data_IF_606058597446
#
_entry.id   IF_606058597446
#
_cell.length_a   1.000
_cell.length_b   1.000
_cell.length_c   1.000
_cell.angle_alpha   90.00
_cell.angle_beta   90.00
_cell.angle_gamma   90.00
#
_symmetry.space_group_name_H-M   'P 1'
#
loop_
_entity.id
_entity.type
_entity.pdbx_description
1 polymer ?
#
# COMPACT_ATOMS: atom_id res chain seq x y z
N UNK A 1 -28.45 12.02 9.69
CA UNK A 1 -27.28 11.58 8.36
C UNK A 1 -28.05 11.59 6.74
N UNK A 2 -27.27 12.43 6.49
CA UNK A 2 -27.70 12.69 4.80
C UNK A 2 -27.31 11.66 3.80
N UNK A 3 -27.68 10.92 3.58
CA UNK A 3 -26.94 9.63 2.60
C UNK A 3 -27.36 10.50 0.85
N UNK A 4 -25.87 10.30 0.43
CA UNK A 4 -25.82 10.41 -1.29
C UNK A 4 -26.80 9.45 -1.46
N UNK A 5 -27.05 9.63 -2.24
CA UNK A 5 -28.13 8.77 -3.56
C UNK A 5 -27.33 8.26 -4.15
N UNK A 6 -27.04 6.81 -4.75
CA UNK A 6 -26.20 6.28 -5.70
C UNK A 6 -26.69 5.04 -6.19
N UNK A 7 -25.97 4.46 -6.98
CA UNK A 7 -26.78 3.63 -8.18
C UNK A 7 -25.97 2.18 -7.43
N UNK A 8 -25.82 1.89 -6.21
CA UNK A 8 -24.76 1.08 -5.65
C UNK A 8 -25.92 -0.54 -5.53
N UNK A 9 -26.96 -0.30 -5.85
CA UNK A 9 -27.70 -1.16 -6.34
C UNK A 9 -27.86 -1.87 -7.89
N UNK A 10 -26.93 -1.11 -8.71
CA UNK A 10 -27.05 -1.44 -10.37
C UNK A 10 -25.84 -1.67 -10.23
N UNK A 11 -24.59 -2.32 -9.09
CA UNK A 11 -23.24 -2.51 -9.17
C UNK A 11 -23.40 -4.01 -9.55
N UNK A 12 -22.19 -4.41 -10.14
CA UNK A 12 -21.67 -5.85 -9.96
C UNK A 12 -20.98 -6.29 -9.14
N UNK A 13 -21.53 -7.26 -8.59
CA UNK A 13 -19.96 -7.93 -7.39
C UNK A 13 -18.67 -8.59 -8.23
N UNK A 14 -17.73 -8.67 -8.16
CA UNK A 14 -16.89 -9.20 -9.32
C UNK A 14 -15.32 -10.31 -8.11
N UNK A 15 -15.40 -11.53 -7.92
CA UNK A 15 -14.30 -12.29 -7.47
C UNK A 15 -13.05 -11.66 -8.15
N UNK A 16 -12.49 -11.40 -6.78
CA UNK A 16 -10.48 -11.19 -7.25
C UNK A 16 -9.96 -11.79 -6.44
N UNK A 17 -8.59 -13.04 -7.36
CA UNK A 17 -7.96 -13.36 -6.04
C UNK A 17 -6.68 -12.71 -6.46
N UNK A 18 -5.93 -12.49 -5.46
CA UNK A 18 -4.39 -11.88 -5.53
C UNK A 18 -3.60 -12.66 -4.53
N UNK A 19 -2.37 -12.46 -5.12
CA UNK A 19 -1.09 -13.34 -3.51
C UNK A 19 -0.66 -11.94 -3.31
N UNK A 20 -0.27 -11.90 -2.02
CA UNK A 20 0.80 -11.25 -0.81
C UNK A 20 1.87 -10.82 -1.72
N UNK A 21 2.02 -9.86 -1.94
CA UNK A 21 3.71 -9.31 -2.86
C UNK A 21 4.44 -9.60 -1.66
N UNK A 22 6.07 -9.71 -2.38
CA UNK A 22 7.00 -10.26 -1.48
C UNK A 22 7.52 -8.67 -1.33
N UNK A 23 8.35 -8.71 0.19
CA UNK A 23 9.00 -7.02 -0.01
C UNK A 23 9.99 -7.17 -0.94
N UNK A 24 9.97 -5.73 -1.46
CA UNK A 24 10.67 -5.21 -2.30
C UNK A 24 11.73 -3.83 -1.98
N UNK A 25 12.94 -4.05 -1.86
CA UNK A 25 13.85 -2.89 -2.30
C UNK A 25 13.66 -2.38 -3.56
N UNK A 26 13.81 -0.77 -3.25
CA UNK A 26 13.41 -0.32 -4.46
C UNK A 26 15.50 -0.32 -5.43
N UNK A 27 15.67 -0.40 -6.28
CA UNK A 27 16.27 -0.85 -7.62
C UNK A 27 17.70 0.47 -6.92
N UNK A 28 17.76 1.49 -6.40
CA UNK A 28 18.65 1.96 -5.80
C UNK A 28 18.50 1.55 -4.02
N UNK A 29 19.68 0.74 -3.41
CA UNK A 29 19.67 0.33 -1.64
C UNK A 29 19.58 1.47 -0.79
N UNK A 30 19.99 2.77 -1.66
CA UNK A 30 20.22 3.56 -0.66
C UNK A 30 19.21 4.98 -1.32
N UNK A 31 18.52 5.47 -0.14
CA UNK A 31 17.76 6.99 -0.58
C UNK A 31 18.35 7.84 0.03
N UNK A 32 19.32 9.12 -0.33
CA UNK A 32 19.46 10.03 0.74
C UNK A 32 18.82 10.85 1.52
N UNK A 33 18.49 10.87 2.82
CA UNK A 33 17.74 11.15 3.52
C UNK A 33 17.61 13.03 3.44
N UNK A 34 16.63 13.75 3.75
CA UNK A 34 17.01 15.34 3.65
C UNK A 34 18.29 15.92 4.54
N UNK A 35 19.12 15.32 4.99
CA UNK A 35 19.83 15.55 5.52
C UNK A 35 21.32 15.36 4.30
N UNK A 36 21.23 14.44 3.58
CA UNK A 36 22.55 13.68 2.72
C UNK A 36 22.76 12.64 3.41
N UNK A 37 22.49 12.46 4.19
CA UNK A 37 22.68 10.65 4.98
C UNK A 37 22.70 9.75 4.12
N UNK A 38 23.00 8.18 3.80
CA UNK A 38 22.49 7.60 2.98
C UNK A 38 21.77 6.57 3.37
N UNK A 39 20.58 5.97 3.47
CA UNK A 39 19.82 5.18 4.85
C UNK A 39 19.62 4.30 3.58
N UNK A 40 19.02 2.81 3.77
CA UNK A 40 18.49 1.83 3.47
C UNK A 40 17.02 1.68 4.02
N UNK A 41 16.36 2.50 2.95
CA UNK A 41 14.53 2.68 3.34
C UNK A 41 14.18 1.50 3.58
N UNK A 42 13.05 1.44 4.33
CA UNK A 42 12.02 -0.04 4.21
C UNK A 42 11.43 -0.16 2.80
N UNK A 43 11.50 -1.21 1.83
CA UNK A 43 10.73 -1.48 0.98
C UNK A 43 9.44 -1.88 0.71
N UNK A 44 8.40 -1.81 -0.10
CA UNK A 44 7.73 -2.13 -0.33
C UNK A 44 7.00 -2.87 -0.43
N UNK A 45 5.59 -3.60 -0.20
CA UNK A 45 4.84 -4.88 -0.06
C UNK A 45 5.70 -5.54 0.87
N UNK A 46 4.96 -6.66 1.11
CA UNK A 46 4.83 -7.82 2.50
C UNK A 46 3.72 -7.46 2.60
N UNK A 47 3.99 -8.21 4.16
CA UNK A 47 3.24 -7.82 5.79
C UNK A 47 3.75 -7.39 6.21
N UNK A 48 3.40 -5.54 6.71
CA UNK A 48 4.44 -5.41 7.84
C UNK A 48 3.05 -5.18 8.93
N UNK A 49 3.83 -5.91 10.27
CA UNK A 49 3.41 -6.26 11.09
C UNK A 49 2.77 -5.38 12.36
N UNK A 50 3.75 -3.89 12.21
CA UNK A 50 3.50 -3.44 13.18
C UNK A 50 2.89 -1.87 13.04
N UNK A 51 2.16 -1.75 11.42
CA UNK A 51 1.90 -0.87 10.83
C UNK A 51 0.19 -1.20 10.38
N UNK A 52 -0.90 -0.23 10.67
CA UNK A 52 -2.18 -0.61 10.23
C UNK A 52 -3.07 0.47 9.97
N UNK A 53 -4.18 0.91 9.23
CA UNK A 53 -5.13 1.54 8.52
C UNK A 53 -5.46 2.21 10.17
N UNK A 54 -5.35 3.48 10.60
CA UNK A 54 -6.21 4.34 11.77
C UNK A 54 -6.60 5.25 10.87
#
# INVERSE_FOLDING_TARGET
>A
MNSIETNVADLVEVGISAQVAHPELSKGVYKPTKHGENIVPIGMGGIVYNVGIG
#
